data_IF_586633776585
#
_entry.id   IF_586633776585
#
_cell.length_a   1.000
_cell.length_b   1.000
_cell.length_c   1.000
_cell.angle_alpha   90.00
_cell.angle_beta   90.00
_cell.angle_gamma   90.00
#
_symmetry.space_group_name_H-M   'P 1'
#
loop_
_entity.id
_entity.type
_entity.pdbx_description
1 polymer ?
#
# COMPACT_ATOMS: atom_id res chain seq x y z
N UNK A 1 56.08 -41.81 -58.31
CA UNK A 1 56.88 -40.70 -57.87
C UNK A 1 54.91 -40.27 -57.53
N UNK A 2 54.27 -40.33 -56.38
CA UNK A 2 53.06 -40.82 -55.78
C UNK A 2 53.22 -38.50 -54.99
N UNK A 3 52.49 -37.84 -55.13
CA UNK A 3 52.28 -36.41 -54.79
C UNK A 3 51.18 -36.54 -53.73
N UNK A 4 50.84 -36.23 -53.05
CA UNK A 4 50.14 -36.28 -51.63
C UNK A 4 50.11 -34.86 -51.59
N UNK A 5 48.48 -34.84 -51.66
CA UNK A 5 47.74 -33.68 -51.28
C UNK A 5 47.44 -33.45 -50.32
N UNK A 6 48.24 -32.72 -49.15
CA UNK A 6 47.91 -32.12 -47.57
C UNK A 6 46.43 -30.87 -48.23
N UNK A 7 45.29 -31.83 -47.54
CA UNK A 7 43.98 -30.55 -47.60
C UNK A 7 43.95 -29.64 -45.81
N UNK A 8 44.60 -28.57 -46.00
CA UNK A 8 44.07 -27.85 -44.44
C UNK A 8 43.06 -27.37 -44.46
N UNK A 9 42.70 -27.77 -43.51
CA UNK A 9 40.58 -27.58 -43.17
C UNK A 9 41.03 -26.42 -41.99
N UNK A 10 40.84 -25.26 -42.53
CA UNK A 10 40.49 -24.33 -41.88
C UNK A 10 39.09 -24.28 -40.83
N UNK A 11 39.33 -24.18 -39.40
CA UNK A 11 38.31 -24.13 -38.83
C UNK A 11 37.71 -22.83 -38.67
N UNK A 12 36.74 -22.18 -38.95
CA UNK A 12 36.25 -21.09 -38.59
C UNK A 12 35.66 -20.75 -37.57
N UNK A 13 36.37 -20.53 -36.07
CA UNK A 13 36.01 -20.49 -34.86
C UNK A 13 35.23 -19.06 -34.97
N UNK A 14 33.64 -19.42 -35.21
CA UNK A 14 32.78 -18.08 -35.19
C UNK A 14 32.58 -17.64 -33.62
N UNK A 15 33.32 -16.63 -33.15
CA UNK A 15 32.79 -15.94 -32.01
C UNK A 15 31.85 -15.05 -31.82
N UNK A 16 31.06 -15.86 -30.90
CA UNK A 16 29.94 -15.11 -30.70
C UNK A 16 30.19 -14.42 -29.97
N UNK A 17 29.80 -13.03 -30.48
CA UNK A 17 30.16 -11.26 -29.41
C UNK A 17 28.68 -11.86 -28.80
N UNK A 18 29.15 -11.20 -27.19
CA UNK A 18 27.72 -11.43 -26.64
C UNK A 18 27.02 -10.45 -26.65
N UNK A 19 25.42 -10.47 -26.76
CA UNK A 19 24.51 -9.71 -26.94
C UNK A 19 25.00 -8.51 -26.10
N UNK A 20 24.66 -7.19 -26.19
CA UNK A 20 24.56 -6.17 -25.63
C UNK A 20 23.44 -6.82 -24.47
N UNK A 21 23.94 -6.70 -23.09
CA UNK A 21 23.04 -6.58 -22.16
C UNK A 21 21.62 -5.18 -21.68
N UNK A 22 20.67 -5.80 -22.54
CA UNK A 22 19.48 -4.60 -22.29
C UNK A 22 19.40 -4.07 -20.80
N UNK A 23 20.19 -2.99 -20.67
CA UNK A 23 19.55 -2.40 -19.06
C UNK A 23 18.49 -2.47 -19.11
N UNK A 24 18.28 -2.94 -17.60
CA UNK A 24 17.06 -3.11 -17.01
C UNK A 24 16.16 -1.95 -17.08
N UNK A 25 14.88 -1.79 -17.19
CA UNK A 25 13.58 -0.64 -16.83
C UNK A 25 13.77 -0.20 -15.81
N UNK A 26 14.38 1.25 -15.58
CA UNK A 26 13.97 1.56 -14.13
C UNK A 26 12.67 1.79 -13.83
N UNK A 27 12.44 1.73 -12.38
CA UNK A 27 10.65 1.75 -12.33
C UNK A 27 10.65 2.50 -10.84
N UNK A 28 10.41 3.56 -10.22
CA UNK A 28 10.12 3.86 -9.01
C UNK A 28 8.88 4.04 -8.46
N UNK A 29 9.22 3.07 -7.57
CA UNK A 29 7.47 3.42 -6.33
C UNK A 29 7.30 3.64 -5.20
N UNK A 30 6.44 5.28 -5.39
CA UNK A 30 6.46 5.90 -3.80
C UNK A 30 5.82 5.02 -2.89
N UNK A 31 6.20 4.90 -1.88
CA UNK A 31 5.42 4.46 -0.62
C UNK A 31 4.50 5.09 0.11
N UNK A 32 3.40 4.91 0.41
CA UNK A 32 2.03 6.10 1.09
C UNK A 32 2.82 6.20 2.63
N UNK A 33 4.05 5.26 3.28
CA UNK A 33 4.63 5.35 4.40
C UNK A 33 6.09 5.10 4.28
N UNK A 34 7.01 5.01 5.90
CA UNK A 34 7.92 4.55 5.70
C UNK A 34 7.99 3.07 5.52
N UNK A 35 8.93 2.61 4.71
CA UNK A 35 9.25 0.74 5.16
C UNK A 35 9.01 0.21 5.81
N UNK A 36 7.74 -0.37 6.18
CA UNK A 36 6.93 -1.79 6.88
C UNK A 36 6.60 -2.66 6.85
N UNK A 37 6.34 -3.38 7.50
CA UNK A 37 5.49 -5.24 6.68
C UNK A 37 4.90 -5.50 6.02
N UNK A 38 3.98 -4.34 5.41
CA UNK A 38 2.83 -3.89 4.59
C UNK A 38 3.65 -3.99 3.09
N UNK A 39 4.62 -3.58 2.99
CA UNK A 39 5.49 -3.32 2.14
C UNK A 39 6.08 -5.03 1.66
N UNK A 40 6.34 -5.96 2.54
CA UNK A 40 6.68 -7.17 2.20
C UNK A 40 6.95 -7.59 0.66
N UNK A 41 5.37 -7.68 0.00
CA UNK A 41 5.69 -8.55 -1.13
C UNK A 41 6.53 -7.83 -2.36
N UNK A 42 7.02 -6.61 -2.43
CA UNK A 42 7.51 -5.50 -2.94
C UNK A 42 8.97 -6.24 -2.48
N UNK A 43 9.46 -5.67 -1.49
CA UNK A 43 10.82 -6.16 -1.02
C UNK A 43 11.26 -7.64 -1.37
N UNK A 44 10.46 -8.36 -0.78
CA UNK A 44 10.58 -10.30 -1.30
C UNK A 44 11.13 -10.20 -2.59
N UNK A 45 10.07 -9.47 -3.44
CA UNK A 45 10.18 -9.51 -4.59
C UNK A 45 12.11 -9.01 -5.45
N UNK A 46 11.98 -8.05 -4.62
CA UNK A 46 13.60 -7.45 -4.67
C UNK A 46 14.84 -8.74 -4.02
N UNK A 47 14.02 -8.98 -2.83
CA UNK A 47 15.36 -9.87 -2.84
C UNK A 47 15.79 -11.45 -3.24
N UNK A 48 14.63 -11.55 -3.82
CA UNK A 48 14.53 -12.79 -4.74
C UNK A 48 14.68 -12.47 -6.36
N UNK A 49 15.44 -11.59 -6.41
CA UNK A 49 15.84 -11.66 -8.19
C UNK A 49 14.63 -11.02 -8.76
N UNK A 50 13.06 -11.60 -8.38
CA UNK A 50 11.79 -11.18 -9.33
C UNK A 50 11.94 -9.90 -9.91
N UNK A 51 12.20 -9.14 -9.77
CA UNK A 51 11.81 -7.91 -10.61
C UNK A 51 13.09 -7.75 -11.15
N UNK A 52 14.62 -8.28 -11.29
CA UNK A 52 15.21 -8.59 -11.89
C UNK A 52 14.82 -9.79 -13.27
N UNK A 53 14.62 -10.64 -12.86
CA UNK A 53 14.19 -11.56 -13.69
C UNK A 53 13.04 -11.31 -14.76
N UNK A 54 12.42 -9.99 -14.28
CA UNK A 54 11.39 -9.55 -15.09
C UNK A 54 12.04 -8.45 -15.97
N UNK A 55 13.39 -8.01 -16.17
CA UNK A 55 14.09 -6.42 -16.82
C UNK A 55 14.07 -5.56 -15.89
N UNK A 56 13.59 -5.16 -14.89
CA UNK A 56 13.10 -4.58 -14.17
C UNK A 56 14.27 -3.90 -12.77
N UNK A 57 14.17 -2.79 -12.81
CA UNK A 57 14.99 -2.17 -11.97
C UNK A 57 14.36 -1.20 -11.00
N UNK A 58 13.75 -1.38 -9.84
CA UNK A 58 13.05 -1.49 -8.94
C UNK A 58 13.30 -0.18 -7.73
N UNK A 59 13.11 1.02 -7.64
CA UNK A 59 13.68 2.02 -6.34
C UNK A 59 12.27 1.79 -5.30
N UNK A 60 12.15 1.37 -4.00
CA UNK A 60 11.18 2.09 -3.32
C UNK A 60 11.58 3.13 -2.31
N UNK A 61 10.88 3.81 -2.73
CA UNK A 61 10.57 5.57 -2.12
C UNK A 61 9.73 5.95 -0.76
N UNK A 62 10.63 6.32 0.28
CA UNK A 62 9.43 6.54 1.60
C UNK A 62 9.58 7.98 1.73
N UNK A 63 8.03 8.03 1.30
CA UNK A 63 7.33 9.55 1.75
C UNK A 63 7.64 10.43 2.17
N UNK A 64 8.21 12.14 1.96
CA UNK A 64 8.51 12.79 3.27
C UNK A 64 7.31 13.44 3.99
N UNK A 65 6.18 13.12 3.11
CA UNK A 65 4.72 13.22 3.73
C UNK A 65 3.49 12.41 3.43
N UNK A 66 3.23 11.37 4.15
CA UNK A 66 2.17 10.87 3.31
C UNK A 66 1.10 11.03 3.06
N UNK A 67 0.23 12.31 3.00
CA UNK A 67 -0.54 12.70 2.10
C UNK A 67 0.12 13.57 0.60
N UNK A 68 1.37 13.23 0.49
CA UNK A 68 1.92 14.12 -1.08
C UNK A 68 1.99 12.48 -2.70
N UNK A 69 1.85 11.66 -2.03
CA UNK A 69 2.02 10.75 -2.74
C UNK A 69 1.21 10.72 -3.93
N UNK A 70 -0.47 10.97 -4.21
CA UNK A 70 -0.74 11.16 -4.96
C UNK A 70 -0.80 11.97 -6.19
N UNK A 71 -0.48 13.32 -5.57
CA UNK A 71 0.05 14.97 -6.26
C UNK A 71 1.44 14.55 -6.58
N UNK A 72 2.80 13.71 -6.38
CA UNK A 72 4.15 13.62 -6.58
C UNK A 72 3.84 12.17 -8.37
N UNK A 73 2.74 11.31 -7.71
CA UNK A 73 2.64 10.43 -8.99
C UNK A 73 1.98 11.18 -9.96
N UNK A 74 1.10 11.98 -10.01
CA UNK A 74 0.02 12.88 -10.69
C UNK A 74 1.05 13.65 -11.38
N UNK A 75 2.36 14.57 -10.98
CA UNK A 75 3.29 15.52 -11.35
C UNK A 75 3.82 13.90 -12.16
N UNK A 76 4.26 13.01 -12.18
CA UNK A 76 5.36 12.10 -12.69
C UNK A 76 6.31 12.30 -12.23
N UNK A 77 6.58 12.58 -10.63
CA UNK A 77 7.62 12.19 -9.89
C UNK A 77 8.31 11.21 -9.52
N UNK A 78 7.15 10.20 -9.52
CA UNK A 78 7.08 8.43 -9.64
C UNK A 78 6.60 7.97 -10.26
N UNK A 79 6.86 6.35 -11.43
CA UNK A 79 5.90 5.90 -12.01
C UNK A 79 4.86 5.30 -11.25
N UNK A 80 4.55 4.90 -10.07
CA UNK A 80 4.18 4.40 -9.13
C UNK A 80 3.95 5.15 -8.07
N UNK A 81 2.55 5.21 -7.35
CA UNK A 81 2.47 5.32 -5.99
C UNK A 81 1.94 4.15 -5.29
N UNK A 82 1.68 3.74 -4.02
CA UNK A 82 1.12 3.22 -3.37
C UNK A 82 0.42 3.85 -2.72
N UNK A 83 -1.10 3.81 -2.83
CA UNK A 83 -2.06 4.86 -2.49
C UNK A 83 -3.26 3.75 -1.77
N UNK A 84 -3.93 4.70 -1.28
CA UNK A 84 -5.44 3.80 -0.63
C UNK A 84 -6.48 4.24 -1.68
N UNK A 85 -7.55 2.99 -1.42
CA UNK A 85 -8.74 2.72 -2.46
C UNK A 85 -9.35 4.04 -2.46
N UNK A 86 -9.89 4.45 -0.89
CA UNK A 86 -11.05 5.40 -1.14
C UNK A 86 -10.75 6.81 -1.23
N UNK A 87 -9.21 7.41 -0.79
CA UNK A 87 -8.63 8.23 -1.17
C UNK A 87 -8.87 8.48 -2.95
N UNK A 88 -8.77 7.33 -3.62
CA UNK A 88 -8.67 7.86 -5.60
C UNK A 88 -9.70 8.16 -5.62
N UNK A 89 -10.85 8.05 -4.72
CA UNK A 89 -12.02 8.70 -5.46
C UNK A 89 -12.23 10.22 -4.72
N UNK A 90 -11.62 10.79 -4.08
CA UNK A 90 -11.67 12.38 -3.49
C UNK A 90 -10.13 12.74 -4.87
N UNK A 91 -9.38 11.98 -5.15
CA UNK A 91 -8.40 12.29 -6.09
C UNK A 91 -9.06 12.94 -7.32
N UNK A 92 -10.04 11.56 -7.95
CA UNK A 92 -10.43 11.33 -9.14
C UNK A 92 -11.49 13.04 -9.02
N UNK A 93 -12.38 13.12 -8.08
CA UNK A 93 -13.33 14.40 -8.04
C UNK A 93 -12.59 15.06 -8.47
N UNK A 94 -11.61 15.27 -7.37
CA UNK A 94 -10.60 16.61 -7.26
C UNK A 94 -9.68 16.94 -8.86
N UNK A 95 -10.02 16.22 -10.20
CA UNK A 95 -9.62 16.12 -11.41
C UNK A 95 -7.64 15.30 -11.54
N UNK A 96 -7.22 15.28 -10.51
CA UNK A 96 -6.05 13.87 -10.73
C UNK A 96 -6.06 12.79 -11.63
N UNK A 97 -5.47 13.09 -12.41
CA UNK A 97 -5.39 11.58 -13.34
C UNK A 97 -4.76 10.42 -13.11
N UNK A 98 -4.91 9.70 -12.23
CA UNK A 98 -4.41 8.41 -11.35
C UNK A 98 -5.74 7.68 -11.64
N UNK A 99 -4.91 6.31 -11.72
CA UNK A 99 -6.00 4.90 -11.71
C UNK A 99 -5.21 4.07 -11.05
N UNK A 100 -5.60 3.06 -10.51
CA UNK A 100 -5.44 1.88 -10.39
C UNK A 100 -4.86 1.02 -11.54
N UNK A 101 -4.14 0.21 -10.44
CA UNK A 101 -3.94 -1.18 -12.13
C UNK A 101 -3.69 -2.42 -10.70
N UNK A 102 -3.11 -1.87 -9.45
CA UNK A 102 -3.15 -3.31 -8.76
C UNK A 102 -3.25 -3.44 -7.06
N UNK A 103 -3.32 -4.07 -6.38
CA UNK A 103 -3.81 -4.12 -5.43
C UNK A 103 -2.64 -5.05 -4.63
N UNK A 104 -2.20 -4.11 -3.49
CA UNK A 104 -1.20 -4.75 -2.36
C UNK A 104 -1.90 -5.53 -1.16
N UNK A 105 -2.96 -4.63 -0.97
CA UNK A 105 -3.64 -5.01 0.50
C UNK A 105 -5.17 -5.25 0.22
N UNK A 106 -5.56 -6.31 0.39
CA UNK A 106 -7.07 -6.47 0.21
C UNK A 106 -8.25 -5.96 0.99
N UNK A 107 -7.73 -5.57 2.31
CA UNK A 107 -8.57 -5.85 3.37
C UNK A 107 -8.58 -4.63 3.69
N UNK A 108 -9.32 -4.13 4.65
CA UNK A 108 -9.03 -2.80 5.61
C UNK A 108 -8.27 -3.22 7.01
N UNK A 109 -7.37 -2.00 6.80
CA UNK A 109 -6.25 -1.85 8.15
C UNK A 109 -6.29 -1.14 8.97
N UNK A 110 -7.17 0.05 8.65
CA UNK A 110 -7.26 1.56 9.56
C UNK A 110 -8.43 1.21 10.10
N UNK A 111 -8.23 1.94 11.54
CA UNK A 111 -8.98 2.02 12.45
C UNK A 111 -9.20 3.25 13.40
N UNK A 112 -9.78 3.15 14.41
CA UNK A 112 -9.72 4.33 15.34
C UNK A 112 -9.42 3.75 16.64
N UNK A 113 -8.49 4.85 16.84
CA UNK A 113 -8.03 3.74 18.39
C UNK A 113 -7.69 4.51 19.24
N UNK A 114 -7.96 4.32 20.62
CA UNK A 114 -7.88 5.19 21.99
C UNK A 114 -6.86 4.24 22.81
N UNK A 115 -6.81 4.44 24.03
CA UNK A 115 -6.04 4.09 25.03
C UNK A 115 -7.22 3.21 25.11
N UNK A 116 -6.55 1.71 25.80
CA UNK A 116 -7.50 0.65 26.11
C UNK A 116 -7.80 0.73 27.69
N UNK A 117 -7.36 1.58 28.57
CA UNK A 117 -7.43 2.14 29.89
C UNK A 117 -7.99 3.07 30.20
N UNK A 118 -8.18 3.60 29.33
CA UNK A 118 -8.39 5.25 29.26
C UNK A 118 -9.98 5.55 29.19
N UNK A 119 -10.76 7.00 29.22
CA UNK A 119 -12.03 6.88 29.11
C UNK A 119 -12.85 6.55 28.36
N UNK A 120 -12.22 6.42 26.98
CA UNK A 120 -13.17 6.20 25.77
C UNK A 120 -13.54 4.48 25.72
N UNK A 121 -14.30 4.70 25.80
CA UNK A 121 -15.04 3.13 25.61
C UNK A 121 -15.75 2.61 24.29
N UNK A 122 -16.62 3.65 23.64
CA UNK A 122 -17.36 3.43 22.64
C UNK A 122 -17.05 4.84 22.02
N UNK A 123 -17.16 4.80 20.70
CA UNK A 123 -16.89 5.71 19.75
C UNK A 123 -17.92 7.23 19.87
N UNK A 124 -19.30 6.94 20.89
CA UNK A 124 -19.76 8.13 21.56
C UNK A 124 -19.22 8.82 22.55
N UNK A 125 -17.86 8.53 22.97
CA UNK A 125 -17.16 8.91 24.27
C UNK A 125 -16.16 10.35 23.46
N UNK A 126 -16.16 9.67 22.15
CA UNK A 126 -15.27 11.05 21.43
C UNK A 126 -15.77 12.43 21.28
N UNK A 127 -16.87 12.68 22.01
CA UNK A 127 -17.87 14.00 22.09
C UNK A 127 -16.68 14.29 22.71
N UNK A 128 -16.35 15.81 21.70
CA UNK A 128 -15.16 17.22 22.84
C UNK A 128 -14.06 16.43 22.91
N UNK A 129 -13.54 15.30 22.01
CA UNK A 129 -12.04 14.56 22.28
C UNK A 129 -11.33 15.56 20.82
N UNK A 130 -9.78 15.28 21.26
CA UNK A 130 -9.08 15.28 20.19
C UNK A 130 -8.38 14.08 19.04
N UNK A 131 -8.74 14.02 18.17
CA UNK A 131 -8.48 12.90 17.38
C UNK A 131 -7.84 13.33 15.99
N UNK A 132 -6.26 12.63 16.67
CA UNK A 132 -5.13 12.57 16.10
C UNK A 132 -5.14 12.17 14.52
N UNK A 133 -5.30 12.24 13.40
CA UNK A 133 -4.88 12.03 11.94
C UNK A 133 -3.63 12.15 10.99
N UNK A 134 -2.92 11.04 10.26
CA UNK A 134 -1.93 11.08 9.54
C UNK A 134 -2.43 11.81 7.60
N UNK A 135 -3.70 11.14 7.09
CA UNK A 135 -3.68 11.47 5.83
C UNK A 135 -4.88 11.73 5.42
N UNK A 136 -5.36 13.08 4.79
CA UNK A 136 -6.10 14.13 4.70
C UNK A 136 -7.05 13.26 3.91
N UNK A 137 -8.52 13.82 4.06
CA UNK A 137 -9.20 12.90 2.73
C UNK A 137 -10.03 11.91 3.62
N UNK A 138 -10.13 10.55 3.21
CA UNK A 138 -11.01 9.54 3.60
C UNK A 138 -10.86 9.20 4.96
N UNK A 139 -9.83 9.54 5.43
CA UNK A 139 -10.17 9.11 7.12
C UNK A 139 -10.87 10.11 8.01
N UNK A 140 -11.03 11.62 7.73
CA UNK A 140 -12.49 12.54 7.91
C UNK A 140 -13.56 11.71 7.41
N UNK A 141 -13.72 11.22 6.53
CA UNK A 141 -15.08 10.73 6.12
C UNK A 141 -15.34 9.64 6.44
N UNK A 142 -14.32 8.48 7.12
CA UNK A 142 -14.39 7.80 7.34
C UNK A 142 -15.16 7.70 9.36
N UNK A 143 -14.19 8.50 9.70
CA UNK A 143 -14.52 9.08 10.81
C UNK A 143 -16.27 9.58 10.82
N UNK A 144 -16.54 10.52 10.48
CA UNK A 144 -17.76 10.83 10.14
C UNK A 144 -19.22 10.07 9.51
N UNK A 145 -18.98 8.66 9.32
CA UNK A 145 -19.67 7.48 9.40
C UNK A 145 -19.76 6.61 10.45
N UNK A 146 -18.57 6.52 11.14
CA UNK A 146 -18.86 6.21 12.20
C UNK A 146 -19.11 6.39 13.58
N UNK A 147 -18.65 8.02 13.87
CA UNK A 147 -19.81 8.87 14.47
C UNK A 147 -20.54 8.92 14.41
N UNK A 148 -21.85 8.84 12.84
CA UNK A 148 -23.18 9.01 12.65
C UNK A 148 -23.42 7.59 13.04
N UNK A 149 -23.06 6.46 13.42
CA UNK A 149 -23.15 5.25 13.89
C UNK A 149 -24.06 5.58 15.45
N UNK A 150 -23.06 6.45 15.69
CA UNK A 150 -23.51 6.92 17.59
C UNK A 150 -23.95 8.17 17.59
N UNK A 151 -24.58 8.89 16.67
CA UNK A 151 -25.26 10.07 16.62
C UNK A 151 -24.45 11.50 16.74
N UNK A 152 -23.31 11.32 16.41
CA UNK A 152 -22.44 12.39 16.45
C UNK A 152 -21.84 12.74 14.89
N UNK A 153 -21.30 13.89 14.70
CA UNK A 153 -20.54 14.63 13.78
C UNK A 153 -19.42 15.06 13.67
N UNK A 154 -18.54 15.01 12.80
CA UNK A 154 -17.24 15.30 12.49
C UNK A 154 -17.18 17.06 13.59
N UNK A 155 -18.46 17.83 13.73
CA UNK A 155 -17.95 18.82 14.97
C UNK A 155 -18.27 18.88 16.21
N UNK A 156 -18.91 17.42 16.13
CA UNK A 156 -18.76 16.91 17.86
C UNK A 156 -16.71 16.86 18.66
N UNK A 157 -16.14 16.88 17.50
CA UNK A 157 -14.54 16.30 17.20
C UNK A 157 -13.49 17.22 17.19
N UNK A 158 -12.29 17.48 17.77
CA UNK A 158 -11.20 18.25 17.15
C UNK A 158 -9.99 17.57 16.39
N UNK A 159 -10.05 17.60 14.95
CA UNK A 159 -9.40 16.80 14.02
C UNK A 159 -7.42 17.58 14.15
N UNK A 160 -6.97 16.90 14.30
CA UNK A 160 -5.87 16.96 14.74
C UNK A 160 -4.44 16.32 13.96
N UNK A 161 -3.47 16.81 12.72
CA UNK A 161 -2.80 16.22 11.70
C UNK A 161 -1.83 15.91 12.74
N UNK A 162 -1.15 15.08 12.81
CA UNK A 162 -0.08 14.49 13.93
C UNK A 162 0.84 13.76 12.93
N UNK A 163 0.33 13.97 11.84
CA UNK A 163 1.58 13.15 10.57
C UNK A 163 1.94 11.74 10.67
N UNK A 164 3.21 11.18 10.82
CA UNK A 164 3.77 9.92 11.47
C UNK A 164 3.76 9.80 12.68
N UNK A 165 3.05 10.52 13.32
CA UNK A 165 3.25 10.07 14.87
C UNK A 165 1.90 9.97 15.71
N UNK A 166 1.21 8.88 14.53
CA UNK A 166 -0.20 8.74 15.38
C UNK A 166 -0.11 7.73 17.07
N UNK A 167 0.67 6.62 17.24
CA UNK A 167 0.65 6.16 18.69
C UNK A 167 1.47 7.08 19.82
N UNK A 168 2.66 7.54 19.00
CA UNK A 168 2.94 8.76 19.96
C UNK A 168 2.47 9.98 20.86
N UNK A 169 1.78 10.17 19.46
CA UNK A 169 0.40 11.41 20.01
C UNK A 169 -0.45 11.04 21.11
N UNK A 170 -1.09 9.48 20.77
CA UNK A 170 -2.27 9.31 21.86
C UNK A 170 -1.25 8.89 22.90
N UNK A 171 -0.07 8.30 23.51
CA UNK A 171 0.38 7.80 24.22
C UNK A 171 0.92 8.84 25.00
N UNK A 172 1.03 9.97 24.52
CA UNK A 172 2.07 11.45 25.05
C UNK A 172 0.62 12.56 25.63
N UNK A 173 -0.56 11.78 24.85
CA UNK A 173 -2.08 12.61 25.58
C UNK A 173 -2.27 13.66 24.76
N UNK A 174 -1.24 13.95 23.18
CA UNK A 174 -1.75 14.99 22.62
C UNK A 174 -2.61 15.08 21.98
N UNK A 175 -3.29 13.93 21.37
CA UNK A 175 -4.89 13.49 21.11
C UNK A 175 -5.37 12.21 22.29
N UNK A 176 -6.49 12.38 22.41
CA UNK A 176 -7.62 11.30 23.15
C UNK A 176 -7.82 10.30 21.96
N UNK A 177 -7.52 9.95 20.82
CA UNK A 177 -7.80 9.07 19.80
C UNK A 177 -6.91 9.21 18.64
N UNK A 178 -6.61 8.34 17.93
CA UNK A 178 -6.37 8.20 16.14
C UNK A 178 -7.02 7.39 15.34
N UNK A 179 -6.87 8.33 14.06
CA UNK A 179 -7.37 7.57 12.97
C UNK A 179 -6.24 7.53 12.22
N UNK A 180 -6.55 6.64 11.30
CA UNK A 180 -5.62 5.94 9.89
C UNK A 180 -4.00 5.14 10.97
N UNK A 181 -4.59 4.74 12.33
CA UNK A 181 -3.74 3.99 12.78
C UNK A 181 -4.02 2.09 11.95
N UNK A 182 -3.10 1.35 11.80
CA UNK A 182 -3.38 0.23 10.94
C UNK A 182 -3.46 -1.01 12.49
N UNK A 183 -4.32 -2.04 11.89
CA UNK A 183 -4.92 -2.87 13.18
C UNK A 183 -3.33 -3.88 13.65
N UNK A 184 -2.66 -4.17 12.19
CA UNK A 184 -1.66 -4.85 12.35
C UNK A 184 -0.46 -4.37 12.98
N UNK A 185 0.12 -3.24 13.04
CA UNK A 185 0.95 -2.41 13.55
C UNK A 185 0.52 -1.45 14.61
N UNK A 186 0.02 -0.75 14.88
CA UNK A 186 -0.08 0.76 15.98
C UNK A 186 -0.65 -0.06 16.92
N UNK A 187 -1.58 -1.30 16.78
CA UNK A 187 -1.95 -1.61 18.28
C UNK A 187 -1.05 -2.84 18.80
N UNK A 188 -0.24 -3.10 17.94
CA UNK A 188 1.18 -4.10 18.49
C UNK A 188 2.41 -2.81 19.07
N UNK A 189 2.64 -1.92 18.56
CA UNK A 189 3.15 -0.97 18.88
C UNK A 189 3.41 -0.11 20.16
N UNK A 190 1.87 0.20 20.47
CA UNK A 190 1.14 0.92 21.81
C UNK A 190 1.56 -0.40 22.64
N UNK A 191 1.47 -1.93 22.47
CA UNK A 191 1.41 -2.71 23.21
C UNK A 191 2.92 -2.76 23.82
N UNK A 192 3.82 -3.13 22.91
CA UNK A 192 5.19 -2.91 23.24
C UNK A 192 5.57 -1.74 23.82
N UNK A 193 5.35 -0.68 23.38
CA UNK A 193 5.07 0.44 24.52
C UNK A 193 4.60 0.43 26.02
N UNK A 194 3.85 -0.27 26.67
CA UNK A 194 3.52 -0.77 27.41
C UNK A 194 1.80 0.25 27.91
N UNK A 195 1.31 0.93 26.41
CA UNK A 195 0.25 1.04 26.57
C UNK A 195 -0.96 0.86 25.48
N UNK A 196 -1.77 -0.55 26.18
CA UNK A 196 -2.62 -1.18 25.35
C UNK A 196 -3.13 -0.38 24.32
N UNK A 197 -3.38 -0.62 23.29
CA UNK A 197 -4.62 0.42 22.57
C UNK A 197 -6.18 -0.31 22.42
N UNK A 198 -7.11 0.23 22.07
CA UNK A 198 -8.45 -0.32 21.94
C UNK A 198 -8.95 -0.12 20.66
N UNK A 199 -9.16 -0.81 19.79
CA UNK A 199 -9.45 -0.08 18.03
C UNK A 199 -10.79 -0.41 17.99
N UNK A 200 -11.79 0.57 17.47
CA UNK A 200 -12.93 0.93 16.40
C UNK A 200 -12.75 0.04 15.05
N UNK A 201 -13.40 -0.86 14.62
CA UNK A 201 -13.27 -1.08 12.95
C UNK A 201 -14.22 -0.65 11.92
N UNK A 202 -13.97 0.19 11.53
CA UNK A 202 -14.53 1.17 10.42
C UNK A 202 -15.53 0.31 9.88
N UNK A 203 -15.50 -1.52 9.64
CA UNK A 203 -16.48 -2.12 9.19
C UNK A 203 -17.78 -2.52 10.01
N UNK A 204 -17.23 -2.22 11.52
CA UNK A 204 -18.44 -2.82 12.48
C UNK A 204 -19.27 -1.11 12.66
N UNK A 205 -19.02 0.02 11.83
CA UNK A 205 -19.57 1.19 11.65
C UNK A 205 -20.09 1.42 10.16
N UNK A 206 -20.31 0.44 9.35
CA UNK A 206 -21.04 0.93 8.50
C UNK A 206 -19.81 1.59 7.42
N UNK A 207 -18.67 1.04 7.36
CA UNK A 207 -17.99 1.85 6.37
C UNK A 207 -17.90 0.36 5.14
N UNK A 208 -18.25 0.30 3.75
CA UNK A 208 -17.83 -0.77 3.39
C UNK A 208 -16.63 -1.62 3.00
N UNK A 209 -16.24 -2.76 3.01
CA UNK A 209 -14.88 -3.19 2.61
C UNK A 209 -14.27 -2.57 1.48
N UNK A 210 -12.72 -2.35 1.38
CA UNK A 210 -12.38 -1.63 0.41
C UNK A 210 -10.48 -2.23 0.43
N UNK A 211 -10.14 -2.02 -0.93
CA UNK A 211 -8.93 -2.12 -0.73
C UNK A 211 -7.87 -1.17 0.32
N UNK A 212 -7.07 -1.90 1.04
CA UNK A 212 -6.52 -0.57 2.13
C UNK A 212 -5.11 -0.11 1.28
N UNK A 213 -4.36 -1.04 0.65
CA UNK A 213 -3.16 -0.45 -0.45
C UNK A 213 -3.39 -0.75 -1.69
N UNK A 214 -3.32 0.11 -2.96
CA UNK A 214 -3.92 -0.03 -4.07
C UNK A 214 -2.30 0.09 -4.78
N UNK A 215 -1.69 0.08 -5.98
CA UNK A 215 -1.01 0.73 -7.04
C UNK A 215 -1.58 1.79 -7.63
N UNK A 216 -1.83 2.15 -7.90
CA UNK A 216 -1.64 3.46 -9.20
C UNK A 216 -0.44 4.04 -9.66
N UNK A 217 -1.01 4.58 -10.99
CA UNK A 217 0.23 5.33 -11.64
C UNK A 217 -0.76 6.60 -12.54
N UNK A 218 0.04 7.42 -13.42
CA UNK A 218 -1.17 8.12 -13.98
C UNK A 218 -1.86 7.37 -14.99
N UNK A 219 -2.73 7.74 -15.43
CA UNK A 219 -4.00 7.46 -16.49
C UNK A 219 -3.03 7.05 -17.66
N UNK A 220 -2.37 8.02 -18.58
CA UNK A 220 -2.03 8.04 -19.57
C UNK A 220 -0.34 6.91 -19.21
N UNK A 221 0.18 6.26 -18.31
CA UNK A 221 1.23 5.58 -18.09
C UNK A 221 0.24 4.35 -17.99
N UNK A 222 -0.63 4.33 -18.00
CA UNK A 222 -1.77 2.76 -18.13
C UNK A 222 -1.21 1.34 -18.80
N UNK A 223 -0.77 2.48 -19.82
CA UNK A 223 -0.56 1.12 -20.99
C UNK A 223 1.26 0.85 -20.79
N UNK A 224 1.98 1.18 -19.97
CA UNK A 224 3.39 0.82 -20.01
C UNK A 224 3.72 -0.30 -19.67
N UNK A 225 4.38 -1.37 -20.54
CA UNK A 225 4.87 -2.49 -20.18
C UNK A 225 5.78 -3.19 -19.01
N UNK A 226 6.03 -2.21 -18.61
CA UNK A 226 6.82 -2.16 -17.30
C UNK A 226 5.84 -2.88 -16.48
N UNK A 227 4.14 -2.35 -16.33
CA UNK A 227 3.47 -2.10 -14.67
C UNK A 227 3.05 -3.99 -14.81
N UNK A 228 2.43 -4.88 -16.00
CA UNK A 228 1.99 -5.97 -15.99
C UNK A 228 3.38 -6.86 -15.66
N UNK A 229 4.63 -6.65 -15.50
CA UNK A 229 5.82 -7.14 -15.60
C UNK A 229 6.26 -6.96 -13.53
N UNK A 230 6.03 -5.98 -13.32
CA UNK A 230 6.29 -5.21 -11.78
C UNK A 230 5.26 -6.73 -11.15
N UNK A 231 3.80 -6.39 -11.58
CA UNK A 231 2.34 -7.43 -10.59
C UNK A 231 2.99 -8.71 -11.01
N UNK A 232 3.32 -8.87 -11.76
CA UNK A 232 3.87 -10.58 -12.02
C UNK A 232 4.82 -10.99 -10.48
N UNK A 233 5.65 -10.06 -10.56
CA UNK A 233 6.79 -10.59 -9.49
C UNK A 233 6.66 -10.02 -8.33
N UNK A 234 5.40 -9.09 -7.61
CA UNK A 234 4.39 -8.77 -7.07
C UNK A 234 4.29 -10.09 -5.93
N UNK A 235 2.99 -10.83 -7.40
CA UNK A 235 2.04 -11.45 -7.20
C UNK A 235 2.91 -12.89 -6.96
N UNK A 236 4.22 -13.38 -7.51
CA UNK A 236 5.05 -14.63 -7.04
C UNK A 236 5.49 -14.29 -5.80
N UNK A 237 6.20 -12.97 -5.57
CA UNK A 237 6.13 -12.71 -4.12
C UNK A 237 5.54 -13.33 -2.84
N UNK A 238 4.05 -12.43 -3.33
CA UNK A 238 3.04 -13.05 -2.24
C UNK A 238 2.27 -14.05 -2.55
N UNK A 239 2.76 -15.39 -2.94
CA UNK A 239 2.36 -16.34 -3.23
C UNK A 239 3.88 -16.98 -2.50
N UNK A 240 5.18 -16.59 -2.64
CA UNK A 240 5.76 -17.32 -1.67
C UNK A 240 6.10 -16.84 -0.33
N UNK A 241 5.47 -15.41 0.07
CA UNK A 241 5.24 -15.08 1.34
C UNK A 241 4.20 -16.49 2.05
N UNK A 242 3.57 -16.44 1.43
CA UNK A 242 2.08 -17.13 1.88
C UNK A 242 2.40 -18.58 1.74
N UNK A 243 3.34 -19.26 1.37
CA UNK A 243 4.08 -20.65 1.42
C UNK A 243 5.29 -20.69 2.16
N UNK A 244 5.45 -19.43 2.38
CA UNK A 244 7.63 -19.90 2.94
C UNK A 244 7.60 -18.37 3.96
N UNK A 245 6.07 -17.96 4.84
CA UNK A 245 6.53 -17.17 5.35
C UNK A 245 7.56 -16.53 6.70
N UNK A 246 8.76 -17.84 7.18
CA UNK A 246 9.63 -17.73 7.70
C UNK A 246 10.86 -17.33 7.45
N UNK A 247 11.03 -18.06 5.99
CA UNK A 247 11.50 -17.40 5.09
C UNK A 247 11.97 -16.25 4.22
N UNK A 248 10.85 -15.78 4.22
CA UNK A 248 9.77 -14.78 3.44
C UNK A 248 10.52 -13.32 4.83
N UNK A 249 10.16 -13.45 6.28
CA UNK A 249 10.67 -12.74 7.38
C UNK A 249 12.09 -12.59 6.88
N UNK A 250 13.01 -13.82 7.11
CA UNK A 250 14.22 -13.59 6.59
C UNK A 250 15.32 -12.53 5.86
N UNK A 251 14.25 -12.72 4.14
CA UNK A 251 14.61 -12.22 3.46
C UNK A 251 14.17 -10.49 3.60
N UNK A 252 13.16 -10.07 4.28
CA UNK A 252 12.57 -9.00 4.62
C UNK A 252 13.56 -8.32 5.49
N UNK A 253 14.17 -8.96 6.90
CA UNK A 253 14.93 -7.97 7.61
C UNK A 253 16.28 -8.41 7.35
N UNK A 254 16.75 -9.13 6.09
CA UNK A 254 18.26 -8.91 5.72
C UNK A 254 18.14 -7.65 4.40
N UNK A 255 17.11 -6.95 4.14
CA UNK A 255 16.89 -5.98 2.87
C UNK A 255 16.90 -5.12 4.34
N UNK A 256 16.13 -4.43 5.39
CA UNK A 256 16.37 -3.56 6.02
C UNK A 256 16.62 -3.98 7.97
N UNK A 257 17.42 -4.25 8.16
CA UNK A 257 18.09 -5.11 9.84
C UNK A 257 17.57 -4.06 10.56
N UNK A 258 17.54 -2.71 10.19
CA UNK A 258 16.90 -1.66 11.33
C UNK A 258 15.22 -2.33 11.88
N UNK A 259 14.72 -3.26 11.18
CA UNK A 259 13.19 -3.63 11.40
C UNK A 259 13.40 -4.84 12.05
N UNK A 260 14.46 -5.26 12.23
CA UNK A 260 14.33 -6.94 13.04
C UNK A 260 14.38 -6.74 14.64
N UNK A 261 13.01 -6.77 14.78
CA UNK A 261 11.99 -6.48 16.34
C UNK A 261 10.83 -7.02 16.37
N UNK A 262 10.50 -7.11 17.30
CA UNK A 262 9.03 -7.71 17.80
C UNK A 262 7.98 -7.20 17.57
N UNK A 263 7.69 -5.69 16.57
CA UNK A 263 6.80 -5.00 16.28
C UNK A 263 6.80 -5.53 14.57
N UNK A 264 8.12 -4.85 14.28
CA UNK A 264 8.21 -5.53 12.69
C UNK A 264 7.39 -6.94 12.37
N UNK A 265 8.06 -7.98 13.09
CA UNK A 265 7.75 -9.37 13.19
C UNK A 265 6.40 -9.79 13.72
N UNK A 266 5.66 -9.06 14.44
CA UNK A 266 4.01 -9.44 14.61
C UNK A 266 3.48 -8.93 13.37
N UNK A 267 3.63 -7.68 13.04
CA UNK A 267 2.76 -7.27 11.99
C UNK A 267 3.08 -7.85 10.95
N UNK A 268 4.37 -8.01 10.37
CA UNK A 268 4.65 -9.02 8.96
C UNK A 268 3.69 -10.25 9.19
N UNK A 269 3.96 -11.00 9.97
CA UNK A 269 2.96 -12.01 10.40
C UNK A 269 1.46 -11.81 10.14
N UNK A 270 0.77 -10.74 10.82
CA UNK A 270 -0.87 -10.33 10.81
C UNK A 270 -0.91 -9.89 9.12
N UNK A 271 -0.38 -9.29 9.00
CA UNK A 271 -0.62 -8.74 7.30
C UNK A 271 -0.29 -9.72 6.47
N UNK A 272 0.18 -11.15 6.45
CA UNK A 272 0.17 -12.38 5.08
C UNK A 272 -1.25 -12.82 4.68
N UNK A 273 -2.51 -12.05 5.60
CA UNK A 273 -3.67 -13.33 5.56
C UNK A 273 -4.47 -12.04 4.40
N UNK A 274 -3.68 -10.96 4.39
CA UNK A 274 -4.39 -9.50 3.56
C UNK A 274 -3.48 -9.14 2.31
N UNK A 275 -2.51 -9.51 2.16
CA UNK A 275 -1.87 -9.84 1.04
C UNK A 275 -2.82 -9.69 -0.22
N UNK A 276 -3.07 -9.16 -1.27
CA UNK A 276 -3.65 -9.60 -2.56
C UNK A 276 -2.74 -11.09 -3.37
N UNK A 277 -3.57 -11.54 -3.42
CA UNK A 277 -2.73 -13.01 -3.77
C UNK A 277 -2.74 -12.69 -5.80
N UNK A 278 -3.37 -12.17 -6.07
CA UNK A 278 -3.60 -11.70 -7.39
C UNK A 278 -3.74 -10.14 -7.36
N UNK A 279 -2.53 -9.47 -7.47
CA UNK A 279 -2.89 -8.00 -7.36
C UNK A 279 -3.20 -7.39 -8.86
N UNK A 280 -2.94 -7.83 -9.85
CA UNK A 280 -3.63 -7.28 -11.04
C UNK A 280 -5.54 -7.45 -10.89
N UNK A 281 -6.05 -8.59 -10.21
CA UNK A 281 -7.39 -8.58 -9.94
C UNK A 281 -8.35 -6.92 -9.80
N UNK A 282 -9.40 -7.35 -10.31
CA UNK A 282 -10.29 -5.93 -9.97
C UNK A 282 -11.50 -6.59 -9.60
N UNK A 283 -11.80 -5.91 -8.30
CA UNK A 283 -13.59 -6.40 -7.85
C UNK A 283 -14.41 -5.07 -8.12
N UNK A 284 -15.12 -5.08 -9.53
CA UNK A 284 -15.81 -4.40 -9.90
C UNK A 284 -16.64 -3.90 -9.17
N UNK A 285 -17.57 -4.93 -8.56
CA UNK A 285 -18.49 -4.64 -7.01
C UNK A 285 -18.22 -4.18 -5.86
N UNK A 286 -16.88 -4.38 -5.84
CA UNK A 286 -16.17 -3.61 -4.91
C UNK A 286 -16.29 -1.80 -4.78
N UNK A 287 -15.83 -1.83 -6.21
CA UNK A 287 -15.29 -0.39 -6.14
C UNK A 287 -17.21 0.36 -6.46
N UNK A 288 -18.04 -0.15 -6.94
CA UNK A 288 -18.98 0.17 -7.15
C UNK A 288 -19.97 0.86 -5.99
N UNK A 289 -19.84 -0.34 -4.87
CA UNK A 289 -20.18 0.01 -3.91
C UNK A 289 -19.53 1.03 -2.79
N UNK A 290 -18.43 0.96 -2.93
CA UNK A 290 -17.77 2.00 -2.38
C UNK A 290 -18.08 3.29 -2.88
N UNK A 291 -18.06 3.24 -4.35
CA UNK A 291 -18.40 4.51 -4.90
C UNK A 291 -19.07 4.98 -4.55
N UNK A 292 -20.77 4.25 -4.55
CA UNK A 292 -21.54 4.36 -3.86
C UNK A 292 -22.03 5.24 -2.47
N UNK A 293 -21.08 4.44 -1.14
CA UNK A 293 -20.81 4.87 -0.39
C UNK A 293 -20.30 6.40 -0.15
N UNK A 294 -19.22 6.87 -1.02
CA UNK A 294 -18.57 7.89 -0.86
C UNK A 294 -19.99 9.06 -1.62
N UNK A 295 -20.42 8.83 -2.50
CA UNK A 295 -21.45 9.87 -3.01
C UNK A 295 -23.04 9.82 -1.35
N UNK A 296 -22.96 8.74 -0.96
CA UNK A 296 -23.89 8.66 0.25
C UNK A 296 -23.23 9.78 0.92
N UNK A 297 -22.00 9.18 1.49
CA UNK A 297 -21.18 10.12 2.64
C UNK A 297 -21.06 11.79 1.92
N UNK A 298 -21.71 12.18 0.69
CA UNK A 298 -21.66 13.81 -0.43
C UNK A 298 -19.86 13.87 0.03
N UNK A 299 -18.96 13.01 -0.02
CA UNK A 299 -17.30 12.77 -0.60
C UNK A 299 -17.36 13.30 -2.08
N UNK A 300 -18.24 12.69 -2.92
CA UNK A 300 -17.79 12.45 -4.26
C UNK A 300 -19.56 13.35 -4.78
N UNK A 301 -19.43 13.72 -5.80
CA UNK A 301 -20.58 14.64 -5.89
C UNK A 301 -21.69 13.20 -7.57
N UNK A 302 -20.81 12.55 -7.69
CA UNK A 302 -21.18 11.39 -8.77
C UNK A 302 -20.61 10.12 -8.71
N UNK A 303 -21.12 8.91 -8.29
CA UNK A 303 -20.76 7.98 -8.87
C UNK A 303 -19.71 7.87 -9.86
N UNK A 304 -18.49 7.40 -10.33
CA UNK A 304 -17.53 7.63 -11.17
C UNK A 304 -17.87 6.25 -12.06
N UNK A 305 -17.63 5.89 -13.24
CA UNK A 305 -17.34 4.30 -13.51
C UNK A 305 -16.27 3.79 -13.25
N UNK A 306 -16.09 2.63 -12.76
CA UNK A 306 -15.20 1.77 -12.43
C UNK A 306 -13.78 1.98 -13.23
N UNK A 307 -14.08 2.02 -14.94
CA UNK A 307 -13.03 2.29 -15.43
C UNK A 307 -11.98 3.63 -15.43
N UNK A 308 -12.70 4.53 -15.25
CA UNK A 308 -12.38 6.26 -14.84
C UNK A 308 -11.56 5.87 -13.19
N UNK A 309 -11.47 4.91 -12.68
CA UNK A 309 -10.82 5.04 -11.36
C UNK A 309 -10.00 3.55 -11.42
N UNK A 310 -10.24 2.53 -12.36
CA UNK A 310 -9.19 1.26 -12.11
C UNK A 310 -9.14 1.03 -13.65
N UNK A 311 -8.29 0.24 -13.60
CA UNK A 311 -7.39 -0.62 -15.44
C UNK A 311 -7.02 -1.72 -14.49
N UNK A 312 -7.78 -2.90 -15.23
CA UNK A 312 -7.41 -4.54 -15.38
C UNK A 312 -5.97 -4.63 -16.37
N UNK A 313 -4.94 -4.65 -15.70
CA UNK A 313 -3.66 -5.11 -16.89
C UNK A 313 -3.13 -6.58 -17.03
N UNK A 314 -3.39 -7.00 -18.36
CA UNK A 314 -3.33 -8.33 -18.36
C UNK A 314 -1.72 -8.95 -18.36
#
# INVERSE_FOLDING_TARGET
>A
MIRILTASFIALASLAAPAPSQAADKLSVLLEWFVNPDHAPMVIAQQRGLFADANLDVELIAPSDPSAVPRLVSAGQADIGIHYQPNLYLDHEAGLPLVRFGTLVETPLNTVTVLADGPIKSLKDLKGKKVGFSVTGFEDAMLKRMLASEGLSNDDVELINVNFSLSPSLIGGKVDATLGGFRNFELTQMKLEGHAGRAFFPEEHGVPAYDELIFVTRRDSAADSRLPRFLHAVEQASIFITNHPQEAWQLFIKAYPNLDDELNRTAFFDTLPRFAKRPAALDHGRYQRFAAFMQEMRLIKTVPPVGDLAVEIK
#
